data_IF_921175546720
#
_entry.id   IF_921175546720
#
_cell.length_a   1.000
_cell.length_b   1.000
_cell.length_c   1.000
_cell.angle_alpha   90.00
_cell.angle_beta   90.00
_cell.angle_gamma   90.00
#
_symmetry.space_group_name_H-M   'P 1'
#
loop_
_entity.id
_entity.type
_entity.pdbx_description
1 polymer ?
#
# COMPACT_ATOMS: atom_id res chain seq x y z
N UNK A 1 -9.52 17.95 89.69
CA UNK A 1 -8.49 16.37 89.26
C UNK A 1 -9.62 15.91 87.99
N UNK A 2 -9.52 15.90 87.05
CA UNK A 2 -9.84 15.70 85.71
C UNK A 2 -8.60 15.38 84.57
N UNK A 3 -8.47 14.31 84.05
CA UNK A 3 -6.89 14.54 83.11
C UNK A 3 -7.92 13.82 82.11
N UNK A 4 -7.80 14.90 81.28
CA UNK A 4 -8.71 14.62 79.96
C UNK A 4 -7.91 14.19 78.97
N UNK A 5 -7.37 12.80 78.64
CA UNK A 5 -6.86 12.37 77.41
C UNK A 5 -6.92 12.77 76.24
N UNK A 6 -6.12 13.44 75.68
CA UNK A 6 -6.23 13.66 73.77
C UNK A 6 -5.94 12.47 73.14
N UNK A 7 -6.74 11.24 72.33
CA UNK A 7 -6.22 10.38 71.38
C UNK A 7 -6.25 11.19 69.88
N UNK A 8 -4.97 10.92 69.70
CA UNK A 8 -4.63 11.63 68.46
C UNK A 8 -4.51 10.16 67.65
N UNK A 9 -5.51 10.76 66.20
CA UNK A 9 -5.85 9.21 65.51
C UNK A 9 -5.21 9.72 64.39
N UNK A 10 -3.83 9.29 64.37
CA UNK A 10 -3.23 9.17 62.88
C UNK A 10 -3.75 8.32 61.96
N UNK A 11 -4.19 9.04 60.62
CA UNK A 11 -4.73 8.73 59.85
C UNK A 11 -3.42 8.39 58.73
N UNK A 12 -3.28 7.08 58.60
CA UNK A 12 -2.65 6.80 57.89
C UNK A 12 -3.44 6.68 55.98
N UNK A 13 -2.85 7.51 55.62
CA UNK A 13 -3.30 7.79 53.91
C UNK A 13 -2.24 7.12 53.02
N UNK A 14 -2.61 5.36 52.83
CA UNK A 14 -2.07 4.86 52.61
C UNK A 14 -2.34 5.02 50.90
N UNK A 15 -1.56 6.04 49.89
CA UNK A 15 -1.51 6.04 48.78
C UNK A 15 -1.33 4.68 47.96
N UNK A 16 -1.97 4.04 47.71
CA UNK A 16 -2.03 2.94 46.45
C UNK A 16 -1.23 3.64 45.28
N UNK A 17 -0.24 3.67 45.01
CA UNK A 17 0.42 3.30 43.71
C UNK A 17 -0.17 2.62 43.05
N UNK A 18 -1.20 2.79 42.22
CA UNK A 18 -1.37 1.50 41.26
C UNK A 18 -0.32 2.04 40.66
N UNK A 19 0.63 1.20 40.03
CA UNK A 19 1.39 1.10 39.59
C UNK A 19 0.35 -0.10 37.99
N UNK A 20 -0.14 0.61 37.43
CA UNK A 20 -0.76 0.21 35.81
C UNK A 20 0.76 -0.88 35.41
N UNK A 21 0.69 -1.84 35.57
CA UNK A 21 1.93 -2.82 34.98
C UNK A 21 1.20 -2.94 33.97
N UNK A 22 0.87 -1.68 32.83
CA UNK A 22 0.99 -2.35 30.98
C UNK A 22 1.99 -3.18 30.69
N UNK A 23 1.95 -4.57 31.33
CA UNK A 23 2.45 -5.53 30.55
C UNK A 23 2.47 -4.95 29.00
N UNK A 24 3.46 -4.39 28.83
CA UNK A 24 3.85 -4.27 27.39
C UNK A 24 4.03 -6.07 26.65
N UNK A 25 2.78 -6.15 26.11
CA UNK A 25 3.29 -7.66 25.37
C UNK A 25 3.75 -7.52 24.39
N UNK A 26 5.26 -7.77 24.77
CA UNK A 26 5.99 -8.01 23.79
C UNK A 26 5.26 -8.58 22.37
N UNK A 27 5.83 -7.87 21.07
CA UNK A 27 5.12 -8.27 20.14
C UNK A 27 5.36 -10.01 19.27
N UNK A 28 4.69 -10.98 19.42
CA UNK A 28 5.43 -12.28 19.38
C UNK A 28 5.21 -12.45 17.81
N UNK A 29 4.86 -11.52 16.87
CA UNK A 29 5.14 -11.87 15.50
C UNK A 29 4.16 -11.35 15.04
N UNK A 30 4.16 -11.77 13.59
CA UNK A 30 3.06 -11.77 13.02
C UNK A 30 2.23 -13.04 13.04
N UNK A 31 0.49 -12.78 13.43
CA UNK A 31 0.14 -13.70 13.00
C UNK A 31 0.37 -14.63 11.94
N UNK A 32 0.06 -16.22 12.00
CA UNK A 32 0.08 -16.70 10.40
C UNK A 32 -0.93 -16.27 9.66
N UNK A 33 -0.74 -16.42 8.28
CA UNK A 33 -1.22 -16.00 7.13
C UNK A 33 -2.66 -17.05 6.95
N UNK A 34 -3.50 -16.93 7.02
CA UNK A 34 -4.13 -18.14 6.42
C UNK A 34 -4.27 -18.34 4.98
N UNK A 35 -3.95 -19.48 5.06
CA UNK A 35 -4.01 -20.20 3.34
C UNK A 35 -5.32 -19.85 2.94
N UNK A 36 -5.70 -19.67 1.77
CA UNK A 36 -7.18 -19.78 0.87
C UNK A 36 -6.74 -20.03 -0.06
N UNK A 37 -8.07 -20.68 -1.01
CA UNK A 37 -7.74 -21.14 -2.51
C UNK A 37 -7.85 -19.82 -2.88
N UNK A 38 -6.61 -19.99 -4.17
CA UNK A 38 -6.41 -18.66 -5.16
C UNK A 38 -7.32 -19.05 -6.45
N UNK A 39 -7.72 -19.85 -6.75
CA UNK A 39 -8.61 -20.48 -7.64
C UNK A 39 -9.13 -19.35 -8.43
N UNK A 40 -9.70 -18.82 -9.66
CA UNK A 40 -10.37 -17.33 -9.89
C UNK A 40 -11.64 -17.39 -9.84
N UNK A 41 -11.90 -16.64 -9.42
CA UNK A 41 -13.22 -16.35 -8.44
C UNK A 41 -13.98 -15.04 -9.62
N UNK A 42 -15.69 -15.02 -9.57
CA UNK A 42 -16.10 -14.20 -10.42
C UNK A 42 -15.79 -12.72 -9.73
N UNK A 43 -15.57 -11.45 -10.50
CA UNK A 43 -15.56 -10.24 -10.29
C UNK A 43 -16.54 -9.81 -10.78
N UNK A 44 -17.63 -9.09 -9.60
CA UNK A 44 -18.34 -7.88 -9.81
C UNK A 44 -18.00 -6.53 -10.92
N UNK A 45 -18.19 -6.12 -12.21
CA UNK A 45 -17.83 -5.52 -12.68
C UNK A 45 -19.30 -4.51 -12.56
N UNK A 46 -18.45 -2.83 -12.22
CA UNK A 46 -19.34 -1.66 -12.00
C UNK A 46 -19.93 -1.57 -13.95
N UNK A 47 -20.94 -0.70 -14.05
CA UNK A 47 -21.11 -0.14 -14.87
C UNK A 47 -20.44 1.33 -14.94
N UNK A 48 -19.95 1.75 -16.44
CA UNK A 48 -18.86 2.77 -16.39
C UNK A 48 -19.46 3.73 -17.11
N UNK A 49 -19.51 5.08 -16.92
CA UNK A 49 -20.07 5.94 -17.86
C UNK A 49 -20.93 7.22 -17.11
N UNK A 50 -21.74 8.13 -17.37
CA UNK A 50 -22.40 9.48 -16.58
C UNK A 50 -23.41 9.10 -16.05
N UNK A 51 -23.31 9.45 -14.96
CA UNK A 51 -24.75 9.39 -14.02
C UNK A 51 -25.41 11.06 -14.43
N UNK A 52 -26.62 10.67 -14.49
CA UNK A 52 -27.07 12.01 -15.03
C UNK A 52 -28.25 12.09 -13.40
N UNK A 53 -28.16 13.26 -12.52
CA UNK A 53 -28.57 12.93 -11.12
C UNK A 53 -30.16 13.67 -11.12
N UNK A 54 -30.11 14.61 -12.23
CA UNK A 54 -31.18 15.71 -12.15
C UNK A 54 -30.98 16.95 -11.96
N UNK A 55 -31.22 18.33 -11.65
CA UNK A 55 -31.23 19.40 -11.16
C UNK A 55 -30.03 19.99 -12.00
N UNK A 56 -28.98 19.13 -13.03
CA UNK A 56 -28.05 20.03 -14.05
C UNK A 56 -26.78 19.28 -13.22
N UNK A 57 -26.95 18.25 -12.17
CA UNK A 57 -26.28 17.04 -11.21
C UNK A 57 -25.43 16.69 -12.07
N UNK A 58 -24.02 16.11 -12.44
CA UNK A 58 -23.42 14.56 -12.93
C UNK A 58 -22.26 13.97 -12.27
N UNK A 59 -21.92 12.84 -12.43
CA UNK A 59 -21.16 12.32 -12.10
C UNK A 59 -20.73 11.30 -13.04
N UNK A 60 -19.53 10.91 -13.05
CA UNK A 60 -18.56 9.88 -14.14
C UNK A 60 -17.52 9.53 -13.32
N UNK A 61 -17.68 7.76 -13.54
CA UNK A 61 -16.54 6.66 -13.59
C UNK A 61 -15.62 6.65 -14.49
N UNK A 62 -16.26 6.96 -15.77
CA UNK A 62 -16.03 6.22 -17.06
C UNK A 62 -13.99 6.74 -17.31
N UNK A 63 -12.98 6.35 -16.56
CA UNK A 63 -11.83 6.22 -16.58
C UNK A 63 -11.11 5.31 -15.79
N UNK A 64 -10.04 5.20 -16.00
CA UNK A 64 -8.52 4.20 -15.27
C UNK A 64 -8.80 4.22 -13.67
N UNK A 65 -8.90 3.51 -13.04
CA UNK A 65 -9.01 3.49 -11.43
C UNK A 65 -10.44 4.03 -11.13
N UNK A 66 -11.04 4.44 -11.46
CA UNK A 66 -12.74 5.02 -11.24
C UNK A 66 -12.89 3.80 -10.43
N UNK A 67 -14.16 4.03 -8.88
CA UNK A 67 -14.73 3.29 -8.32
C UNK A 67 -15.83 3.82 -8.21
N UNK A 68 -17.32 3.77 -8.62
CA UNK A 68 -18.68 4.39 -8.28
C UNK A 68 -19.35 3.29 -8.76
N UNK A 69 -20.00 2.81 -7.88
CA UNK A 69 -21.13 1.67 -8.13
C UNK A 69 -22.50 2.21 -7.92
N UNK A 70 -22.64 3.69 -7.14
CA UNK A 70 -24.66 3.76 -7.51
C UNK A 70 -24.08 5.49 -7.05
N UNK A 71 -25.14 6.27 -7.42
CA UNK A 71 -25.16 7.79 -6.57
C UNK A 71 -26.36 7.66 -7.44
N UNK A 72 -27.29 8.99 -6.18
CA UNK A 72 -28.35 9.12 -6.27
C UNK A 72 -28.60 10.59 -5.54
N UNK A 73 -29.19 11.45 -6.28
CA UNK A 73 -29.76 12.39 -5.81
C UNK A 73 -30.58 12.40 -4.72
N UNK A 74 -30.61 13.18 -3.23
CA UNK A 74 -31.91 12.97 -2.59
C UNK A 74 -32.49 14.03 -2.55
N UNK A 75 -32.46 15.02 -2.69
CA UNK A 75 -32.89 16.01 -2.48
C UNK A 75 -32.13 17.29 -3.14
N UNK A 76 -32.03 18.00 -3.03
CA UNK A 76 -31.54 19.70 -3.87
C UNK A 76 -30.10 20.29 -3.51
N UNK A 77 -29.66 19.26 -2.05
CA UNK A 77 -28.03 19.26 -1.75
C UNK A 77 -27.83 18.08 -1.27
N UNK A 78 -28.74 17.03 -0.61
CA UNK A 78 -27.64 15.78 -0.24
C UNK A 78 -27.81 14.95 -1.65
N UNK A 79 -26.56 14.44 -1.85
CA UNK A 79 -26.10 13.55 -3.07
C UNK A 79 -25.66 12.17 -2.04
N UNK A 80 -26.05 11.00 -2.70
CA UNK A 80 -25.64 9.77 -2.15
C UNK A 80 -24.83 8.93 -2.97
N UNK A 81 -23.70 8.48 -2.42
CA UNK A 81 -22.42 7.61 -3.13
C UNK A 81 -22.43 6.46 -2.46
N UNK A 82 -22.30 5.01 -3.03
CA UNK A 82 -22.59 3.74 -3.04
C UNK A 82 -21.27 2.91 -3.75
N UNK A 83 -20.36 2.33 -2.80
CA UNK A 83 -18.87 1.78 -2.97
C UNK A 83 -19.13 0.45 -2.56
N UNK A 84 -18.95 -0.34 -3.25
CA UNK A 84 -18.68 -1.76 -3.01
C UNK A 84 -17.64 -2.31 -3.54
N UNK A 85 -17.17 -3.57 -2.98
CA UNK A 85 -15.95 -4.69 -3.99
C UNK A 85 -16.23 -4.93 -4.92
N UNK A 86 -15.80 -5.76 -5.48
CA UNK A 86 -15.32 -6.15 -6.45
C UNK A 86 -15.91 -8.08 -6.34
N UNK A 87 -15.48 -8.43 -5.33
CA UNK A 87 -16.57 -9.49 -4.78
C UNK A 87 -16.36 -9.64 -3.57
N UNK A 88 -16.79 -11.04 -2.53
CA UNK A 88 -16.53 -11.39 -1.52
C UNK A 88 -16.42 -12.91 -1.43
N UNK A 89 -15.54 -13.48 -0.47
CA UNK A 89 -14.72 -12.67 0.94
C UNK A 89 -13.94 -12.20 0.36
N UNK A 90 -13.70 -10.65 1.48
CA UNK A 90 -12.20 -9.48 0.91
C UNK A 90 -11.53 -9.37 2.79
N UNK A 91 -10.58 -9.10 2.50
CA UNK A 91 -10.29 -7.92 3.45
C UNK A 91 -10.20 -6.59 3.02
N UNK A 92 -10.93 -5.60 3.33
CA UNK A 92 -11.71 -4.27 2.05
C UNK A 92 -10.64 -3.28 2.60
N UNK A 93 -10.28 -3.05 1.65
CA UNK A 93 -9.41 -1.76 1.17
C UNK A 93 -10.36 -0.44 0.68
N UNK A 94 -11.35 0.48 0.89
CA UNK A 94 -12.46 0.65 0.70
C UNK A 94 -12.00 1.70 -0.75
N UNK A 95 -11.37 1.14 -1.60
CA UNK A 95 -11.12 2.36 -2.89
C UNK A 95 -12.45 3.17 -3.08
N UNK A 96 -12.63 4.23 -3.82
CA UNK A 96 -13.13 4.92 -4.19
C UNK A 96 -12.49 6.01 -5.16
N UNK A 97 -12.89 6.32 -6.52
CA UNK A 97 -12.71 7.62 -7.51
C UNK A 97 -13.80 7.88 -8.13
N UNK A 98 -13.97 8.97 -8.16
CA UNK A 98 -14.87 9.46 -9.77
C UNK A 98 -15.04 11.03 -9.90
N UNK A 99 -15.38 11.65 -10.93
CA UNK A 99 -15.97 13.13 -11.11
C UNK A 99 -16.96 13.14 -10.99
N UNK A 100 -16.98 14.72 -10.24
CA UNK A 100 -18.59 15.29 -10.39
C UNK A 100 -18.60 16.68 -10.91
N UNK A 101 -19.80 17.01 -11.24
CA UNK A 101 -19.66 17.89 -11.90
C UNK A 101 -21.09 19.36 -11.91
N UNK A 102 -21.73 20.33 -12.11
CA UNK A 102 -23.20 20.72 -12.48
C UNK A 102 -22.74 21.87 -13.54
N UNK A 103 -24.05 21.87 -14.04
CA UNK A 103 -24.06 23.45 -14.98
C UNK A 103 -23.95 24.51 -14.11
N UNK A 104 -24.35 24.60 -13.05
CA UNK A 104 -24.29 25.93 -12.12
C UNK A 104 -23.57 25.82 -11.05
N UNK A 105 -22.91 26.81 -10.53
CA UNK A 105 -22.26 26.76 -9.38
C UNK A 105 -23.14 26.03 -7.68
N UNK A 106 -22.53 25.91 -6.99
CA UNK A 106 -23.68 25.27 -5.74
C UNK A 106 -22.69 24.54 -4.97
N UNK A 107 -23.49 24.24 -3.90
CA UNK A 107 -23.42 23.36 -2.36
C UNK A 107 -23.98 21.99 -2.59
N UNK A 108 -23.33 21.08 -2.34
CA UNK A 108 -23.85 19.81 -1.87
C UNK A 108 -23.04 19.31 -0.83
N UNK A 109 -24.23 18.57 0.03
CA UNK A 109 -23.59 17.53 0.81
C UNK A 109 -23.46 16.17 0.27
N UNK A 110 -22.48 15.58 0.04
CA UNK A 110 -21.88 14.08 -0.62
C UNK A 110 -21.86 13.15 0.54
N UNK A 111 -22.79 12.06 0.22
CA UNK A 111 -22.63 11.17 1.67
C UNK A 111 -22.07 9.75 0.70
N UNK A 112 -20.97 9.46 1.28
CA UNK A 112 -20.38 8.74 0.86
C UNK A 112 -20.93 7.31 1.11
N UNK A 113 -20.82 6.16 1.33
CA UNK A 113 -21.18 5.20 1.87
C UNK A 113 -20.63 3.51 1.02
N UNK A 114 -21.14 3.12 1.96
CA UNK A 114 -20.13 1.43 1.31
C UNK A 114 -21.55 0.26 1.57
N UNK A 115 -20.86 -0.88 0.68
CA UNK A 115 -21.46 -2.00 1.34
C UNK A 115 -21.43 -2.76 2.47
N UNK A 116 -22.84 -3.52 2.59
CA UNK A 116 -22.70 -3.94 4.34
C UNK A 116 -21.77 -4.93 4.95
N UNK A 117 -21.06 -4.55 5.94
CA UNK A 117 -20.04 -4.88 6.44
C UNK A 117 -18.31 -4.63 6.32
N UNK A 118 -18.72 -3.25 5.66
CA UNK A 118 -17.30 -2.27 5.36
C UNK A 118 -17.96 -0.83 5.79
N UNK A 119 -16.66 0.14 5.71
CA UNK A 119 -16.38 0.93 6.19
C UNK A 119 -15.67 1.79 5.71
N UNK A 120 -15.54 3.46 5.96
CA UNK A 120 -14.52 4.19 5.19
C UNK A 120 -13.31 3.93 5.97
N UNK A 121 -12.20 4.61 4.87
CA UNK A 121 -10.66 3.63 5.19
C UNK A 121 -9.55 5.05 4.70
N UNK A 122 -9.91 5.71 3.59
CA UNK A 122 -9.04 7.00 3.27
C UNK A 122 -9.67 8.09 3.48
N UNK A 123 -9.27 8.86 3.86
CA UNK A 123 -9.12 10.39 3.73
C UNK A 123 -9.55 10.98 2.41
N UNK A 124 -10.39 12.07 1.79
CA UNK A 124 -10.72 11.94 0.90
C UNK A 124 -9.61 13.29 0.21
N UNK A 125 -9.27 12.86 -0.93
CA UNK A 125 -8.83 14.23 -1.58
C UNK A 125 -9.26 14.39 -2.75
N UNK A 126 -9.37 15.75 -3.42
CA UNK A 126 -9.67 16.42 -4.31
C UNK A 126 -8.80 16.77 -5.10
N UNK A 127 -9.56 17.17 -6.81
CA UNK A 127 -8.66 17.28 -7.87
C UNK A 127 -9.10 18.12 -8.37
N UNK A 128 -8.83 19.69 -9.14
CA UNK A 128 -9.58 19.89 -10.72
C UNK A 128 -9.35 19.61 -12.20
N UNK A 129 -8.01 18.67 -11.66
CA UNK A 129 -7.21 18.76 -13.28
C UNK A 129 -6.77 16.91 -13.27
N UNK A 130 -7.37 16.38 -12.17
CA UNK A 130 -6.74 14.65 -11.91
C UNK A 130 -5.56 14.72 -11.89
N UNK A 131 -4.66 15.51 -11.73
CA UNK A 131 -3.23 15.36 -11.39
C UNK A 131 -2.56 15.52 -9.98
N UNK A 132 -2.95 17.03 -9.14
CA UNK A 132 -2.65 17.62 -8.50
C UNK A 132 -3.79 17.38 -7.45
N UNK A 133 -3.48 16.65 -6.36
CA UNK A 133 -4.56 16.20 -5.27
C UNK A 133 -4.27 17.11 -4.02
N UNK A 134 -4.90 17.50 -3.11
CA UNK A 134 -5.13 18.35 -2.03
C UNK A 134 -6.22 17.13 -0.93
N UNK A 135 -6.28 16.94 -0.19
CA UNK A 135 -7.08 16.62 0.96
C UNK A 135 -8.09 17.57 1.25
N UNK A 136 -9.09 17.02 1.45
CA UNK A 136 -10.60 17.72 1.75
C UNK A 136 -10.34 18.57 3.38
N UNK A 137 -10.66 19.82 3.03
CA UNK A 137 -10.68 20.36 4.05
C UNK A 137 -11.50 19.70 5.95
N UNK A 138 -10.63 19.75 6.55
CA UNK A 138 -11.33 18.75 7.71
C UNK A 138 -12.61 19.60 8.66
N UNK A 139 -13.04 20.98 7.98
CA UNK A 139 -14.05 21.56 8.32
C UNK A 139 -15.49 20.83 7.27
N UNK A 140 -14.85 20.73 6.09
CA UNK A 140 -16.04 20.45 5.46
C UNK A 140 -16.43 18.91 5.32
N UNK A 141 -15.62 18.21 6.53
CA UNK A 141 -15.87 16.48 6.50
C UNK A 141 -16.23 16.31 7.75
N UNK A 142 -17.14 15.41 7.88
CA UNK A 142 -17.68 14.71 8.79
C UNK A 142 -17.77 13.12 8.74
N UNK A 143 -17.44 12.35 9.93
CA UNK A 143 -17.80 11.20 9.97
C UNK A 143 -18.96 10.71 10.41
N UNK A 144 -19.71 9.92 9.79
CA UNK A 144 -20.71 9.14 10.40
C UNK A 144 -20.53 8.82 12.16
N UNK A 145 -21.52 9.07 12.62
CA UNK A 145 -21.81 8.36 14.58
C UNK A 145 -21.66 6.83 14.37
N UNK A 146 -22.52 6.47 13.25
CA UNK A 146 -22.27 5.00 13.04
C UNK A 146 -21.33 4.18 12.73
N UNK A 147 -20.38 3.61 13.51
CA UNK A 147 -19.36 2.92 13.84
C UNK A 147 -19.76 1.20 13.47
N UNK A 148 -18.39 0.85 12.92
CA UNK A 148 -18.36 -0.59 12.66
C UNK A 148 -16.54 -0.70 13.29
N UNK A 149 -16.35 -2.27 14.32
CA UNK A 149 -15.36 -2.65 14.65
C UNK A 149 -14.57 -3.46 13.78
N UNK A 150 -13.59 -2.89 13.80
CA UNK A 150 -12.37 -4.11 12.54
C UNK A 150 -11.27 -4.40 13.50
N UNK A 151 -10.64 -5.17 13.77
CA UNK A 151 -9.75 -5.20 14.86
C UNK A 151 -9.77 -4.80 15.78
N UNK A 152 -8.77 -4.20 16.24
CA UNK A 152 -8.90 -3.14 17.23
C UNK A 152 -9.14 -1.61 16.99
N UNK A 153 -9.86 -1.22 15.76
CA UNK A 153 -10.47 0.11 15.37
C UNK A 153 -11.40 0.19 15.04
N UNK A 154 -12.44 1.36 15.27
CA UNK A 154 -13.76 1.50 15.23
C UNK A 154 -13.47 2.57 14.11
N UNK A 155 -14.58 2.16 13.07
CA UNK A 155 -14.24 2.94 12.26
C UNK A 155 -15.80 3.59 11.13
N UNK A 156 -15.86 4.28 10.80
CA UNK A 156 -17.19 5.06 10.44
C UNK A 156 -17.85 4.27 9.67
N UNK A 157 -18.87 4.08 9.22
CA UNK A 157 -19.69 3.49 8.09
C UNK A 157 -20.03 4.15 6.97
N UNK A 158 -19.77 5.39 7.17
CA UNK A 158 -20.05 6.38 6.15
C UNK A 158 -19.82 7.78 6.49
N UNK A 159 -19.31 8.56 5.64
CA UNK A 159 -18.99 9.95 5.64
C UNK A 159 -19.67 10.72 4.87
N UNK A 160 -19.82 12.41 5.23
CA UNK A 160 -20.21 13.54 4.45
C UNK A 160 -19.41 14.46 4.43
N UNK A 161 -19.32 14.89 3.41
CA UNK A 161 -18.51 15.95 2.94
C UNK A 161 -19.37 17.34 2.00
N UNK A 162 -19.16 18.33 1.88
CA UNK A 162 -19.64 19.59 1.53
C UNK A 162 -18.90 20.16 0.78
N UNK A 163 -19.27 19.80 -0.38
CA UNK A 163 -18.61 20.38 -1.79
C UNK A 163 -19.38 21.39 -2.56
N UNK A 164 -18.09 22.55 -2.93
CA UNK A 164 -18.79 23.04 -3.86
C UNK A 164 -18.38 22.64 -5.55
N UNK A 165 -19.48 22.60 -6.34
CA UNK A 165 -19.17 21.84 -7.25
C UNK A 165 -20.00 22.85 -8.76
N UNK A 166 -19.65 22.94 -9.56
CA UNK A 166 -19.41 23.89 -10.56
C UNK A 166 -19.43 23.06 -12.32
N UNK A 167 -19.48 23.91 -13.25
CA UNK A 167 -19.13 23.41 -14.62
C UNK A 167 -17.96 22.61 -14.79
N UNK A 168 -16.78 23.56 -14.30
CA UNK A 168 -15.29 22.53 -13.73
C UNK A 168 -15.73 21.41 -13.24
N UNK A 169 -14.97 20.18 -14.04
CA UNK A 169 -14.86 18.39 -13.04
C UNK A 169 -14.45 18.82 -11.53
N UNK A 170 -14.98 18.18 -10.71
CA UNK A 170 -14.25 18.13 -9.44
C UNK A 170 -13.65 16.42 -9.19
N UNK A 171 -12.75 15.74 -9.15
CA UNK A 171 -12.41 14.89 -9.19
C UNK A 171 -12.30 14.18 -7.72
N UNK A 172 -12.56 13.20 -6.83
CA UNK A 172 -13.01 12.75 -5.81
C UNK A 172 -12.16 11.38 -5.51
N UNK A 173 -11.28 11.41 -4.50
CA UNK A 173 -10.66 9.79 -4.58
C UNK A 173 -10.16 9.89 -3.12
N UNK A 174 -10.42 8.45 -2.75
CA UNK A 174 -9.14 7.95 -2.01
C UNK A 174 -7.89 7.94 -1.67
N UNK A 175 -7.18 7.75 -2.80
CA UNK A 175 -5.67 8.51 -2.58
C UNK A 175 -4.95 8.92 -4.39
N UNK A 176 -4.61 9.48 -4.58
CA UNK A 176 -3.97 10.26 -5.92
C UNK A 176 -3.99 9.22 -6.77
N UNK A 177 -4.56 8.70 -8.16
CA UNK A 177 -4.78 8.47 -8.97
C UNK A 177 -3.24 7.72 -9.67
N UNK A 178 -3.11 6.98 -9.94
CA UNK A 178 -1.74 5.75 -10.48
C UNK A 178 -2.00 5.32 -10.73
N UNK A 179 -2.70 4.92 -12.05
CA UNK A 179 -2.70 3.89 -12.92
C UNK A 179 -1.90 3.61 -13.87
N UNK A 180 -2.18 2.13 -15.07
CA UNK A 180 -1.15 2.04 -14.97
C UNK A 180 -0.31 2.51 -16.08
N UNK A 181 -1.81 3.29 -17.10
CA UNK A 181 -0.48 4.53 -17.72
C UNK A 181 -0.11 5.13 -16.81
N UNK A 182 -0.14 5.88 -15.99
CA UNK A 182 1.07 6.84 -15.30
C UNK A 182 1.83 5.91 -15.11
N UNK A 183 1.59 4.62 -14.02
CA UNK A 183 2.96 4.08 -14.20
C UNK A 183 4.01 3.50 -15.36
N UNK A 184 2.93 3.25 -16.48
CA UNK A 184 3.94 3.39 -17.37
C UNK A 184 4.64 4.61 -17.99
N UNK A 185 4.08 5.74 -18.13
CA UNK A 185 4.63 6.97 -18.25
C UNK A 185 5.76 7.20 -17.28
N UNK A 186 5.83 6.50 -16.14
CA UNK A 186 7.16 7.15 -14.87
C UNK A 186 8.00 5.84 -15.56
N UNK A 187 7.81 4.59 -15.98
CA UNK A 187 8.39 3.57 -16.50
C UNK A 187 9.40 4.27 -18.23
N UNK A 188 8.55 4.97 -18.73
CA UNK A 188 9.01 5.79 -19.89
C UNK A 188 10.43 6.71 -19.93
N UNK A 189 10.14 7.58 -18.72
CA UNK A 189 10.95 8.45 -18.43
C UNK A 189 11.83 7.68 -17.56
N UNK A 190 12.07 7.04 -16.89
CA UNK A 190 12.77 6.36 -16.27
C UNK A 190 14.08 5.50 -17.68
N UNK A 191 13.40 5.01 -18.59
CA UNK A 191 14.23 4.43 -19.90
C UNK A 191 15.02 5.76 -20.54
N UNK A 192 15.19 7.12 -20.51
CA UNK A 192 16.41 7.82 -20.59
C UNK A 192 17.31 7.54 -20.14
N UNK A 193 17.37 7.50 -19.56
CA UNK A 193 18.93 6.46 -18.51
C UNK A 193 19.28 5.57 -18.84
N UNK A 194 20.91 5.46 -19.43
CA UNK A 194 21.18 4.85 -20.46
C UNK A 194 21.48 2.97 -20.08
N UNK A 195 21.50 2.91 -18.38
CA UNK A 195 21.65 1.99 -17.59
C UNK A 195 20.00 0.84 -16.93
N UNK A 196 19.17 1.94 -17.84
CA UNK A 196 17.68 1.51 -17.45
C UNK A 196 16.95 0.82 -18.53
N UNK A 197 16.61 -0.46 -18.34
CA UNK A 197 15.93 -0.96 -19.61
C UNK A 197 14.32 -1.56 -18.73
N UNK A 198 13.48 -1.71 -20.04
CA UNK A 198 12.07 -1.99 -19.68
C UNK A 198 11.94 -3.52 -20.51
N UNK A 199 11.20 -4.56 -20.43
CA UNK A 199 10.54 -5.75 -20.88
C UNK A 199 9.50 -5.50 -20.36
N UNK A 200 8.34 -6.66 -20.99
CA UNK A 200 7.14 -7.45 -21.12
C UNK A 200 7.45 -8.88 -20.09
N UNK A 201 7.01 -9.31 -19.10
CA UNK A 201 7.46 -10.65 -18.37
C UNK A 201 6.32 -11.54 -18.64
N UNK A 202 5.14 -11.28 -19.10
CA UNK A 202 3.57 -11.35 -19.35
C UNK A 202 2.67 -10.54 -19.28
N UNK A 203 1.41 -11.25 -18.87
CA UNK A 203 0.01 -10.54 -18.98
C UNK A 203 -0.73 -11.05 -17.81
N UNK A 204 -1.66 -9.94 -17.30
CA UNK A 204 -2.31 -10.12 -16.65
C UNK A 204 -3.78 -11.17 -17.13
N UNK A 205 -4.94 -10.80 -16.24
CA UNK A 205 -6.12 -11.84 -16.77
C UNK A 205 -6.62 -10.95 -17.82
N UNK A 206 -6.96 -9.77 -17.84
CA UNK A 206 -7.90 -8.85 -18.90
C UNK A 206 -6.54 -8.65 -20.11
N UNK A 207 -5.28 -9.55 -20.04
CA UNK A 207 -3.93 -8.69 -21.38
C UNK A 207 -3.33 -7.88 -20.60
N UNK A 208 -3.29 -7.22 -20.43
CA UNK A 208 -2.70 -5.82 -19.82
C UNK A 208 -1.19 -6.30 -19.79
N UNK A 209 0.21 -5.89 -20.15
CA UNK A 209 1.71 -6.34 -19.97
C UNK A 209 1.66 -5.74 -18.25
N UNK A 210 2.63 -6.79 -17.91
CA UNK A 210 3.25 -7.08 -16.66
C UNK A 210 4.48 -6.11 -16.79
N UNK A 211 4.66 -5.02 -16.77
CA UNK A 211 6.12 -4.57 -17.02
C UNK A 211 7.32 -4.89 -16.10
N UNK A 212 8.02 -5.58 -16.60
CA UNK A 212 9.32 -5.39 -15.60
C UNK A 212 10.58 -4.15 -15.59
N UNK A 213 10.91 -3.45 -14.93
CA UNK A 213 12.32 -2.30 -15.44
C UNK A 213 13.60 -3.11 -14.84
N UNK A 214 14.49 -2.58 -15.74
CA UNK A 214 15.78 -3.08 -14.51
C UNK A 214 16.83 -1.48 -14.92
N UNK A 215 17.44 -1.71 -13.61
CA UNK A 215 18.37 -0.34 -13.10
C UNK A 215 19.53 -1.25 -13.01
N UNK A 216 20.69 -1.29 -13.52
CA UNK A 216 21.94 -1.49 -13.45
C UNK A 216 23.00 -1.87 -14.45
N UNK A 217 24.15 -1.86 -14.60
CA UNK A 217 25.07 -2.30 -15.52
C UNK A 217 25.68 -3.69 -15.10
N UNK A 218 25.44 -4.56 -14.46
CA UNK A 218 26.33 -5.46 -13.49
C UNK A 218 25.75 -6.94 -14.62
N UNK A 219 26.45 -8.25 -14.58
CA UNK A 219 26.85 -9.53 -15.03
C UNK A 219 25.34 -10.03 -14.77
N UNK A 220 24.52 -9.49 -13.99
CA UNK A 220 23.17 -10.00 -13.25
C UNK A 220 23.92 -11.81 -12.38
N UNK A 221 25.28 -11.43 -11.40
CA UNK A 221 25.75 -12.23 -10.66
C UNK A 221 25.12 -11.63 -9.42
N UNK A 222 24.83 -10.71 -9.28
CA UNK A 222 24.29 -9.87 -7.72
C UNK A 222 22.89 -9.00 -8.16
N UNK A 223 22.22 -9.73 -7.68
CA UNK A 223 20.65 -8.89 -7.90
C UNK A 223 19.45 -8.97 -6.65
N UNK A 224 18.53 -7.23 -7.06
CA UNK A 224 17.48 -7.69 -5.89
C UNK A 224 16.29 -7.18 -6.70
N UNK A 225 14.86 -7.33 -5.79
CA UNK A 225 14.02 -7.78 -6.41
C UNK A 225 13.38 -6.71 -5.81
N UNK A 226 12.56 -5.73 -6.14
CA UNK A 226 11.01 -4.94 -6.07
C UNK A 226 9.99 -5.28 -7.07
N UNK A 227 8.85 -5.18 -5.76
CA UNK A 227 7.73 -5.61 -5.93
C UNK A 227 6.78 -4.63 -5.44
N UNK A 228 5.96 -3.85 -6.16
CA UNK A 228 4.31 -3.51 -5.71
C UNK A 228 3.37 -2.95 -6.62
N UNK A 229 1.93 -3.04 -5.68
CA UNK A 229 0.95 -2.74 -6.33
C UNK A 229 -0.01 -4.39 -6.40
N UNK A 230 0.63 -4.85 -5.97
CA UNK A 230 -0.48 -6.67 -5.61
C UNK A 230 -1.87 -6.04 -5.81
N UNK A 231 -2.18 -4.96 -4.56
CA UNK A 231 -3.47 -4.67 -3.85
C UNK A 231 -3.81 -3.02 -4.44
N UNK A 232 -4.68 -2.99 -5.36
CA UNK A 232 -4.80 -1.84 -5.93
C UNK A 232 -4.85 -0.72 -5.47
N UNK A 233 -5.16 -0.53 -3.56
CA UNK A 233 -5.59 0.89 -3.59
C UNK A 233 -3.78 1.21 -2.79
N UNK A 234 -3.22 0.70 -2.82
CA UNK A 234 -1.63 0.71 -2.16
C UNK A 234 -0.97 2.23 -2.40
N UNK A 235 -1.58 3.10 -2.65
CA UNK A 235 -0.69 3.91 -3.28
C UNK A 235 0.30 4.45 -2.90
N UNK A 236 0.38 4.97 -1.87
CA UNK A 236 1.71 5.25 -0.34
C UNK A 236 2.74 4.39 -0.81
N UNK A 237 2.55 2.81 -0.68
CA UNK A 237 3.65 1.81 -0.94
C UNK A 237 4.27 1.91 -2.20
N UNK A 238 3.29 2.43 -3.15
CA UNK A 238 3.85 2.52 -4.82
C UNK A 238 5.04 3.89 -4.69
N UNK A 239 4.40 5.32 -4.49
CA UNK A 239 5.36 5.98 -4.18
C UNK A 239 6.68 6.02 -3.21
N UNK A 240 6.33 5.29 -2.24
CA UNK A 240 7.89 5.33 -1.92
C UNK A 240 8.74 4.41 -2.79
N UNK A 241 8.26 3.07 -3.42
CA UNK A 241 8.83 2.60 -4.21
C UNK A 241 9.30 3.07 -5.78
N UNK A 242 8.81 3.82 -6.35
CA UNK A 242 8.86 5.28 -7.15
C UNK A 242 10.59 5.78 -6.25
N UNK A 243 10.06 6.55 -4.92
CA UNK A 243 11.43 7.19 -4.57
C UNK A 243 12.94 6.25 -4.07
N UNK A 244 12.47 5.19 -3.76
CA UNK A 244 13.62 4.18 -3.49
C UNK A 244 14.44 3.75 -5.14
N UNK A 245 13.12 3.33 -6.21
CA UNK A 245 14.28 2.98 -7.72
C UNK A 245 14.76 4.46 -8.17
N UNK A 246 14.23 5.72 -7.84
CA UNK A 246 15.08 6.79 -8.73
C UNK A 246 16.28 6.92 -7.62
N UNK A 247 16.12 6.48 -6.43
CA UNK A 247 17.92 6.71 -5.72
C UNK A 247 18.69 5.42 -6.30
N UNK A 248 18.18 4.35 -6.57
CA UNK A 248 19.21 3.72 -7.17
C UNK A 248 19.77 4.13 -8.27
N UNK A 249 19.00 4.80 -9.08
CA UNK A 249 18.86 5.44 -10.43
C UNK A 249 19.77 7.01 -10.66
N UNK A 250 19.69 7.74 -9.55
CA UNK A 250 20.15 8.58 -9.15
C UNK A 250 21.92 8.40 -9.76
N UNK A 251 22.67 9.95 -10.12
CA UNK A 251 23.68 10.41 -10.60
C UNK A 251 24.42 10.29 -9.30
N UNK A 252 24.31 9.82 -7.76
CA UNK A 252 25.08 9.94 -6.37
C UNK A 252 26.17 8.44 -6.59
N UNK A 253 27.04 9.01 -6.09
CA UNK A 253 28.56 7.97 -6.03
C UNK A 253 28.24 6.77 -5.68
N UNK A 254 27.23 6.40 -4.53
CA UNK A 254 26.98 5.24 -4.00
C UNK A 254 25.64 4.42 -5.19
N UNK A 255 25.04 5.04 -5.38
CA UNK A 255 24.30 4.87 -6.51
C UNK A 255 25.17 4.25 -8.03
N UNK A 256 25.84 4.99 -8.26
CA UNK A 256 26.61 4.35 -9.49
C UNK A 256 27.22 3.58 -8.65
N UNK A 257 28.35 3.65 -7.90
CA UNK A 257 28.90 1.97 -7.57
C UNK A 257 27.97 0.78 -7.02
N UNK A 258 26.79 1.38 -6.69
CA UNK A 258 25.65 -0.09 -6.86
C UNK A 258 25.23 -0.81 -8.32
N UNK A 259 24.92 0.17 -9.22
CA UNK A 259 24.60 -0.15 -10.22
C UNK A 259 25.98 -1.12 -10.92
N UNK A 260 26.83 -0.51 -10.84
CA UNK A 260 28.13 -1.38 -11.42
C UNK A 260 28.44 -2.67 -10.80
N UNK A 261 27.92 -3.37 -9.54
CA UNK A 261 27.81 -4.56 -8.69
C UNK A 261 26.59 -5.53 -8.90
N UNK A 262 25.72 -4.60 -8.96
CA UNK A 262 23.84 -4.83 -8.53
C UNK A 262 22.87 -4.31 -9.72
N UNK A 263 22.35 -5.91 -10.33
CA UNK A 263 21.44 -5.49 -10.73
C UNK A 263 19.87 -5.45 -10.06
N UNK A 264 19.14 -4.22 -9.84
CA UNK A 264 17.80 -4.17 -9.21
C UNK A 264 16.52 -4.50 -10.49
N UNK A 265 16.15 -5.28 -10.49
CA UNK A 265 14.41 -6.03 -11.34
C UNK A 265 13.29 -5.38 -10.37
N UNK A 266 12.64 -4.66 -11.16
CA UNK A 266 11.58 -3.76 -10.42
C UNK A 266 9.90 -4.42 -10.95
N UNK A 267 9.15 -4.71 -10.48
CA UNK A 267 7.71 -4.90 -11.14
C UNK A 267 6.99 -3.79 -10.46
N UNK A 268 6.56 -2.95 -10.64
CA UNK A 268 6.19 -1.36 -10.14
C UNK A 268 4.71 -1.29 -10.04
N UNK A 269 3.73 -2.38 -11.06
CA UNK A 269 2.58 -2.99 -10.70
C UNK A 269 2.01 -4.39 -11.34
N UNK A 270 2.32 -4.67 -10.40
CA UNK A 270 2.07 -6.37 -10.13
C UNK A 270 0.18 -6.43 -10.76
N UNK A 271 -0.63 -5.74 -9.89
CA UNK A 271 -2.07 -5.75 -10.20
C UNK A 271 -2.58 -4.69 -11.09
N UNK A 272 -2.00 -4.87 -12.91
CA UNK A 272 -2.47 -3.64 -13.57
C UNK A 272 -4.13 -3.47 -13.79
N UNK A 273 -4.75 -4.78 -13.47
CA UNK A 273 -6.58 -4.86 -14.18
C UNK A 273 -6.92 -4.32 -12.69
N UNK A 274 -6.42 -5.23 -12.01
CA UNK A 274 -7.53 -4.37 -10.38
C UNK A 274 -7.18 -2.77 -10.11
N UNK A 275 -5.82 -2.18 -10.88
CA UNK A 275 -5.93 -0.46 -10.31
C UNK A 275 -6.68 -0.37 -11.33
N UNK A 276 -6.85 -0.73 -12.95
CA UNK A 276 -7.30 -0.06 -13.81
C UNK A 276 -9.23 -0.39 -13.70
N UNK A 277 -9.66 -1.49 -13.15
CA UNK A 277 -10.72 -1.37 -12.98
C UNK A 277 -11.37 -0.68 -11.29
N UNK A 278 -10.47 -0.38 -10.50
CA UNK A 278 -10.68 0.25 -9.57
C UNK A 278 -11.24 -0.75 -8.28
N UNK A 279 -10.48 -1.84 -7.91
CA UNK A 279 -10.54 -3.19 -7.30
C UNK A 279 -10.25 -2.06 -5.84
N UNK A 280 -10.84 -2.78 -4.63
CA UNK A 280 -10.52 -2.71 -3.15
C UNK A 280 -9.11 -3.76 -2.81
N UNK A 281 -8.75 -4.53 -3.74
CA UNK A 281 -7.65 -5.58 -3.10
C UNK A 281 -7.56 -7.13 -4.27
N UNK A 282 -8.40 -7.48 -4.99
CA UNK A 282 -7.89 -8.70 -6.04
C UNK A 282 -8.09 -8.76 -7.14
N UNK A 283 -7.03 -9.44 -8.07
CA UNK A 283 -7.00 -8.96 -9.68
C UNK A 283 -8.39 -9.28 -10.02
N UNK A 284 -8.58 -9.19 -11.66
CA UNK A 284 -9.20 -9.35 -11.95
C UNK A 284 -9.67 -10.88 -12.17
N UNK A 285 -8.82 -11.45 -11.58
CA UNK A 285 -9.40 -12.99 -11.62
C UNK A 285 -9.46 -13.39 -10.05
N UNK A 286 -10.39 -12.05 -9.35
CA UNK A 286 -11.18 -12.29 -8.14
C UNK A 286 -9.99 -12.75 -6.75
N UNK A 287 -9.07 -12.75 -7.09
CA UNK A 287 -7.80 -13.25 -6.00
C UNK A 287 -7.18 -12.14 -5.30
N UNK A 288 -6.91 -12.42 -4.33
CA UNK A 288 -5.68 -11.66 -3.52
C UNK A 288 -4.02 -12.08 -4.19
N UNK A 289 -3.42 -11.85 -5.02
CA UNK A 289 -2.25 -11.76 -5.50
C UNK A 289 -0.98 -12.02 -5.01
N UNK A 290 -1.36 -11.44 -3.27
CA UNK A 290 -0.15 -11.98 -2.54
C UNK A 290 -0.79 -12.89 -1.50
N UNK A 291 -1.53 -13.81 -2.07
CA UNK A 291 -2.03 -15.24 -1.26
C UNK A 291 -1.69 -16.79 -2.34
N UNK A 292 -1.13 -16.09 -3.80
CA UNK A 292 -1.16 -17.14 -4.39
C UNK A 292 0.13 -17.51 -4.96
N UNK A 293 1.14 -17.02 -3.61
CA UNK A 293 2.75 -17.23 -4.14
C UNK A 293 3.08 -18.66 -4.26
N UNK A 294 2.14 -19.83 -3.07
CA UNK A 294 2.38 -21.00 -3.51
C UNK A 294 1.86 -22.03 -4.32
N UNK A 295 0.58 -20.88 -4.71
CA UNK A 295 -0.12 -22.21 -5.71
C UNK A 295 0.31 -21.37 -7.38
N UNK A 296 0.17 -20.37 -7.19
CA UNK A 296 0.63 -19.89 -8.85
C UNK A 296 -1.03 -19.72 -9.90
N UNK A 297 -1.48 -20.09 -9.47
CA UNK A 297 -3.35 -19.80 -10.41
C UNK A 297 -3.35 -18.76 -10.91
N UNK A 298 -2.75 -17.70 -10.49
CA UNK A 298 -2.94 -16.35 -11.12
C UNK A 298 -1.87 -15.96 -11.89
N UNK A 299 -2.35 -15.37 -13.21
CA UNK A 299 -1.03 -15.17 -14.44
C UNK A 299 -0.08 -13.93 -13.89
N UNK A 300 -0.09 -13.07 -13.13
CA UNK A 300 0.52 -12.34 -13.03
C UNK A 300 0.93 -12.62 -12.13
N UNK A 301 1.19 -13.32 -11.17
CA UNK A 301 2.07 -14.25 -10.16
C UNK A 301 3.11 -15.22 -10.97
N UNK A 302 2.70 -16.07 -11.65
CA UNK A 302 3.00 -16.94 -12.61
C UNK A 302 4.15 -16.22 -13.51
N UNK A 303 3.62 -14.82 -14.05
CA UNK A 303 4.74 -13.93 -14.80
C UNK A 303 5.84 -14.16 -14.13
N UNK A 304 5.91 -13.29 -13.02
CA UNK A 304 7.06 -12.72 -11.80
C UNK A 304 7.65 -14.00 -11.16
N UNK A 305 7.08 -15.06 -10.75
CA UNK A 305 8.13 -16.20 -10.87
C UNK A 305 8.49 -16.50 -11.46
N UNK A 306 8.08 -17.10 -13.18
CA UNK A 306 8.60 -17.38 -13.88
C UNK A 306 9.95 -16.58 -14.15
N UNK A 307 9.89 -15.07 -14.17
CA UNK A 307 10.86 -14.51 -14.53
C UNK A 307 12.04 -14.12 -13.09
N UNK A 308 11.81 -14.53 -12.52
CA UNK A 308 12.80 -14.98 -11.15
C UNK A 308 13.80 -16.43 -11.50
N UNK A 309 12.85 -17.02 -11.92
CA UNK A 309 13.89 -18.77 -11.81
C UNK A 309 14.32 -18.55 -13.08
N UNK A 310 14.09 -18.01 -13.92
CA UNK A 310 14.55 -18.28 -15.33
C UNK A 310 15.85 -17.16 -15.49
N UNK A 311 15.35 -15.87 -14.57
CA UNK A 311 17.00 -14.70 -14.53
C UNK A 311 18.45 -15.98 -13.37
N UNK A 312 17.87 -16.89 -12.35
CA UNK A 312 19.05 -17.54 -11.73
C UNK A 312 19.12 -18.32 -13.00
N UNK A 313 18.51 -18.77 -12.83
CA UNK A 313 19.19 -20.52 -14.25
C UNK A 313 19.77 -19.94 -15.40
N UNK A 314 19.45 -18.77 -15.72
CA UNK A 314 20.70 -18.04 -16.72
C UNK A 314 21.67 -17.22 -16.82
N UNK A 315 21.47 -16.37 -15.54
CA UNK A 315 22.98 -16.08 -15.30
C UNK A 315 23.07 -16.56 -14.23
N UNK A 316 23.16 -17.73 -13.74
CA UNK A 316 23.72 -18.59 -12.36
C UNK A 316 23.92 -17.26 -11.38
N UNK A 317 23.32 -16.55 -11.21
CA UNK A 317 23.41 -15.38 -10.31
C UNK A 317 22.45 -15.48 -8.61
N UNK A 318 22.65 -14.60 -8.21
CA UNK A 318 21.38 -14.70 -6.53
C UNK A 318 21.10 -13.63 -6.27
N UNK A 319 19.55 -13.33 -5.98
CA UNK A 319 19.29 -12.42 -5.51
C UNK A 319 19.72 -12.68 -3.77
N UNK A 320 20.09 -10.96 -3.20
CA UNK A 320 20.21 -10.88 -2.14
C UNK A 320 19.07 -10.38 -1.50
N UNK A 321 18.42 -9.40 -2.02
CA UNK A 321 17.04 -8.76 -1.43
C UNK A 321 16.08 -9.29 -2.69
N UNK A 322 14.70 -8.59 -1.46
CA UNK A 322 13.26 -8.90 -2.26
C UNK A 322 12.34 -7.53 -1.03
N UNK A 323 11.79 -6.72 -1.60
CA UNK A 323 11.31 -6.18 -0.97
C UNK A 323 9.82 -5.93 -1.83
N UNK A 324 8.22 -6.20 -0.87
CA UNK A 324 7.25 -5.54 -1.84
C UNK A 324 6.46 -4.56 -1.21
N UNK A 325 6.43 -3.55 -1.82
CA UNK A 325 5.82 -2.30 -0.96
C UNK A 325 4.49 -1.93 -1.10
N UNK A 326 3.54 -1.83 0.02
CA UNK A 326 2.31 -2.06 0.07
C UNK A 326 1.70 -0.88 0.98
N UNK A 327 0.84 -0.98 1.65
CA UNK A 327 0.05 0.29 2.17
C UNK A 327 -1.19 -0.03 3.45
N UNK A 328 -1.04 0.13 4.21
CA UNK A 328 -1.97 -0.05 5.76
C UNK A 328 -1.96 1.41 6.17
N UNK A 329 -2.55 1.03 7.53
CA UNK A 329 -3.09 2.43 8.23
C UNK A 329 -1.88 3.16 8.93
N UNK A 330 -0.55 2.07 9.19
CA UNK A 330 0.33 2.56 9.62
C UNK A 330 1.41 2.01 9.50
N UNK A 331 2.98 2.71 9.20
CA UNK A 331 4.05 2.10 8.64
C UNK A 331 4.10 0.79 9.76
N UNK A 332 4.24 -0.02 8.70
CA UNK A 332 5.00 -1.83 9.47
C UNK A 332 5.91 -2.61 8.37
N UNK A 333 6.68 -3.11 8.90
CA UNK A 333 7.72 -3.74 8.72
C UNK A 333 7.62 -5.41 8.73
N UNK A 334 7.23 -5.95 7.88
CA UNK A 334 7.11 -7.38 8.06
C UNK A 334 8.23 -7.95 7.48
N UNK A 335 9.08 -8.71 8.52
CA UNK A 335 10.51 -9.27 7.99
C UNK A 335 10.14 -10.50 8.14
N UNK A 336 11.37 -11.25 7.79
CA UNK A 336 11.39 -12.81 7.92
C UNK A 336 11.72 -12.65 9.83
N UNK A 337 11.92 -13.84 10.18
CA UNK A 337 11.93 -14.66 11.44
C UNK A 337 13.22 -14.40 11.52
N UNK A 338 14.02 -13.53 12.47
CA UNK A 338 15.41 -13.69 12.84
C UNK A 338 16.11 -15.07 13.30
N UNK A 339 15.36 -15.84 13.89
CA UNK A 339 16.20 -17.05 13.76
C UNK A 339 16.93 -17.51 12.63
N UNK A 340 15.95 -17.46 11.35
CA UNK A 340 16.15 -18.06 9.65
C UNK A 340 17.62 -17.22 9.17
N UNK A 341 18.41 -17.71 8.68
CA UNK A 341 19.84 -17.10 8.10
C UNK A 341 18.76 -16.96 6.01
N UNK A 342 18.95 -15.84 6.20
CA UNK A 342 19.49 -15.79 4.43
C UNK A 342 20.65 -15.69 3.19
N UNK A 343 20.92 -15.20 2.37
CA UNK A 343 21.90 -14.73 1.81
C UNK A 343 22.66 -13.33 2.64
N UNK A 344 22.39 -12.79 3.29
CA UNK A 344 22.78 -11.68 4.04
C UNK A 344 22.04 -11.38 5.36
N UNK A 345 22.37 -12.28 6.01
CA UNK A 345 21.98 -12.28 7.28
C UNK A 345 22.16 -10.72 8.02
N UNK A 346 20.93 -10.44 8.62
CA UNK A 346 20.86 -9.18 9.37
C UNK A 346 20.44 -7.50 8.55
N UNK A 347 20.75 -8.13 7.40
CA UNK A 347 20.38 -6.92 5.84
C UNK A 347 19.53 -6.10 6.50
N UNK A 348 18.26 -6.43 6.50
CA UNK A 348 17.16 -5.77 6.43
C UNK A 348 16.68 -5.68 7.92
N UNK A 349 17.15 -6.01 9.37
CA UNK A 349 17.08 -4.94 10.43
C UNK A 349 18.14 -3.84 10.43
N UNK A 350 19.39 -4.15 9.53
CA UNK A 350 20.21 -2.73 9.60
C UNK A 350 19.69 -1.17 8.71
N UNK A 351 19.33 -1.95 7.63
CA UNK A 351 18.87 -1.17 6.89
C UNK A 351 17.34 -0.33 7.11
N UNK A 352 16.42 -1.16 8.59
CA UNK A 352 15.48 -0.20 8.59
C UNK A 352 16.06 0.48 9.68
N UNK A 353 17.15 0.12 10.31
CA UNK A 353 17.57 0.57 11.85
C UNK A 353 18.35 2.01 11.12
N UNK A 354 18.95 1.57 9.95
CA UNK A 354 19.31 2.91 9.49
C UNK A 354 18.81 3.95 8.98
N UNK A 355 17.95 3.71 8.13
CA UNK A 355 16.89 4.83 8.18
C UNK A 355 15.88 5.50 8.45
N UNK A 356 15.57 4.38 9.67
CA UNK A 356 14.65 4.58 10.85
C UNK A 356 15.78 5.92 12.07
N UNK A 357 16.66 5.85 11.89
CA UNK A 357 17.76 6.70 12.37
C UNK A 357 17.70 8.00 11.97
N UNK A 358 17.77 8.25 10.61
CA UNK A 358 17.65 8.87 9.83
C UNK A 358 17.26 10.07 9.71
N UNK A 359 15.61 9.55 10.12
CA UNK A 359 14.33 9.81 9.82
C UNK A 359 13.90 10.24 11.12
N UNK A 360 14.72 9.81 12.59
CA UNK A 360 13.83 9.81 13.52
C UNK A 360 12.64 9.05 13.82
N UNK A 361 12.68 8.11 13.49
CA UNK A 361 11.31 7.05 13.71
C UNK A 361 11.65 6.46 14.37
N UNK A 362 10.40 5.53 14.92
CA UNK A 362 10.45 4.42 15.58
C UNK A 362 9.78 3.17 14.78
N UNK A 363 10.75 2.33 14.30
CA UNK A 363 10.16 1.31 13.22
C UNK A 363 9.23 0.36 13.95
N UNK A 364 7.84 0.23 13.66
CA UNK A 364 6.92 -0.71 13.90
C UNK A 364 7.04 -2.19 13.31
N UNK A 365 8.79 -3.19 13.95
CA UNK A 365 9.17 -4.13 12.91
C UNK A 365 8.06 -5.34 13.88
N UNK A 366 7.88 -6.32 12.37
CA UNK A 366 6.87 -7.84 12.72
C UNK A 366 7.80 -8.81 11.99
N UNK A 367 8.23 -9.61 12.88
CA UNK A 367 8.64 -10.86 12.03
C UNK A 367 7.75 -11.63 11.89
N UNK A 368 7.64 -12.40 10.76
CA UNK A 368 6.96 -13.54 10.37
C UNK A 368 7.46 -14.49 10.79
N UNK A 369 6.47 -15.46 11.20
CA UNK A 369 6.67 -16.60 11.84
C UNK A 369 6.25 -18.00 10.49
N UNK A 370 7.63 -18.39 10.04
CA UNK A 370 7.64 -19.42 9.43
C UNK A 370 7.39 -20.94 9.40
N UNK A 371 6.13 -20.88 9.73
CA UNK A 371 5.18 -21.85 10.35
C UNK A 371 3.80 -22.09 9.08
N UNK A 372 4.20 -21.81 8.02
CA UNK A 372 3.29 -21.90 7.42
C UNK A 372 3.81 -21.82 5.87
N UNK A 373 3.29 -22.73 4.58
CA UNK A 373 3.81 -22.52 3.39
C UNK A 373 3.90 -21.07 2.71
N UNK A 374 5.13 -20.87 1.70
CA UNK A 374 4.99 -19.47 1.13
C UNK A 374 3.66 -19.27 0.32
N UNK A 375 2.92 -18.34 0.82
CA UNK A 375 2.07 -17.71 0.61
C UNK A 375 1.97 -16.40 0.00
N UNK A 376 2.79 -15.57 0.53
CA UNK A 376 2.85 -14.19 0.19
C UNK A 376 4.41 -13.93 -0.80
N UNK A 377 4.45 -12.77 -1.35
CA UNK A 377 5.91 -12.64 -1.63
C UNK A 377 7.05 -12.35 -0.92
N UNK A 378 7.26 -12.08 0.02
CA UNK A 378 8.82 -12.24 0.89
C UNK A 378 9.16 -13.21 1.36
N UNK A 379 8.00 -14.22 1.68
CA UNK A 379 8.47 -15.53 2.40
C UNK A 379 8.88 -16.38 0.94
N UNK A 380 8.34 -16.22 -0.35
CA UNK A 380 8.40 -16.95 -1.56
C UNK A 380 10.42 -16.07 -2.08
N UNK A 381 10.55 -14.99 -2.03
CA UNK A 381 11.67 -14.26 -1.91
C UNK A 381 12.73 -15.25 -1.32
N UNK A 382 12.45 -15.18 0.03
CA UNK A 382 13.32 -16.23 1.00
C UNK A 382 13.68 -17.24 0.92
N UNK A 383 12.26 -18.16 1.14
CA UNK A 383 12.39 -19.81 0.80
C UNK A 383 12.70 -19.96 -0.99
N UNK A 384 12.72 -19.14 -1.52
CA UNK A 384 13.41 -19.80 -2.78
C UNK A 384 14.85 -19.15 -3.02
N UNK A 385 15.31 -18.06 -3.08
CA UNK A 385 16.29 -17.50 -3.24
C UNK A 385 17.21 -17.78 -2.42
N UNK A 386 17.18 -17.51 -0.92
CA UNK A 386 17.39 -17.25 0.54
C UNK A 386 17.31 -15.56 0.68
N UNK A 387 17.15 -14.66 -0.16
CA UNK A 387 17.04 -13.38 -0.69
C UNK A 387 16.69 -13.04 0.76
N UNK A 388 17.09 -11.81 1.25
CA UNK A 388 17.15 -11.01 2.80
C UNK A 388 15.70 -10.46 1.79
N UNK A 389 14.28 -10.49 2.70
CA UNK A 389 12.69 -9.87 2.39
C UNK A 389 12.43 -9.27 3.34
N UNK A 390 11.43 -8.19 2.48
CA UNK A 390 10.91 -6.85 3.06
C UNK A 390 9.39 -7.49 2.56
N UNK A 391 8.20 -6.86 3.83
CA UNK A 391 6.91 -6.63 3.64
C UNK A 391 6.79 -4.81 4.09
N UNK A 392 6.74 -4.24 3.27
CA UNK A 392 7.21 -2.55 3.90
C UNK A 392 5.83 -1.72 3.52
N UNK A 393 4.75 -1.88 4.74
CA UNK A 393 4.04 -1.07 4.54
C UNK A 393 3.83 0.06 4.94
N UNK A 394 3.53 1.05 4.26
CA UNK A 394 3.82 2.63 4.15
C UNK A 394 2.02 2.83 4.72
N UNK A 395 1.88 4.26 5.72
CA UNK A 395 0.47 4.60 6.44
C UNK A 395 -0.07 5.08 5.06
N UNK A 396 -1.59 5.04 5.35
CA UNK A 396 -2.41 5.58 3.97
C UNK A 396 -1.70 7.24 4.19
N UNK A 397 -1.86 7.82 4.96
CA UNK A 397 -1.75 9.08 5.55
C UNK A 397 -0.38 9.78 5.31
N UNK A 398 0.81 8.73 5.51
CA UNK A 398 2.27 9.41 4.89
C UNK A 398 2.11 10.82 4.60
N UNK A 399 2.46 11.84 5.07
CA UNK A 399 3.11 13.06 4.23
C UNK A 399 3.85 12.79 3.08
N UNK A 400 3.55 13.36 2.18
CA UNK A 400 4.44 12.75 0.74
C UNK A 400 5.79 13.45 0.79
N UNK A 401 6.36 13.79 1.45
CA UNK A 401 7.49 14.52 1.40
C UNK A 401 8.34 13.85 2.45
N UNK A 402 7.65 12.99 3.41
CA UNK A 402 7.98 11.86 4.10
C UNK A 402 7.88 10.67 3.95
N UNK A 403 6.99 10.68 3.12
CA UNK A 403 6.91 9.19 1.93
C UNK A 403 8.17 9.38 1.32
N UNK A 404 8.41 10.37 0.35
CA UNK A 404 9.54 10.17 -0.20
C UNK A 404 10.89 9.97 0.34
N UNK A 405 11.24 10.51 1.46
CA UNK A 405 12.55 10.62 2.36
C UNK A 405 12.75 8.84 2.33
N UNK A 406 11.30 8.02 3.19
CA UNK A 406 11.31 6.84 3.54
C UNK A 406 11.95 5.92 2.31
N UNK A 407 11.25 6.09 1.43
CA UNK A 407 12.14 5.33 0.04
C UNK A 407 13.43 5.99 -0.02
N UNK A 408 14.17 7.09 -0.24
CA UNK A 408 14.73 7.58 -0.54
C UNK A 408 16.33 6.92 0.65
N UNK A 409 16.09 7.18 1.72
CA UNK A 409 17.04 6.76 2.74
C UNK A 409 17.05 4.37 2.84
N UNK A 410 15.69 4.17 2.63
CA UNK A 410 16.05 2.79 2.78
C UNK A 410 16.91 2.84 1.42
N UNK A 411 16.57 3.18 0.23
CA UNK A 411 17.59 2.53 -0.82
C UNK A 411 18.77 2.65 -0.21
N UNK A 412 19.52 3.86 -0.06
CA UNK A 412 20.84 4.74 0.39
C UNK A 412 21.25 3.53 1.59
N UNK A 413 20.67 2.80 2.73
CA UNK A 413 20.97 2.15 3.40
C UNK A 413 20.84 0.71 2.91
N UNK A 414 20.32 0.20 2.19
CA UNK A 414 20.41 -1.06 1.26
C UNK A 414 21.99 -1.23 0.29
N UNK A 415 21.82 -0.01 -0.35
CA UNK A 415 23.31 0.00 -1.72
C UNK A 415 24.37 0.35 -0.40
N UNK A 416 24.43 1.01 0.74
CA UNK A 416 25.54 0.86 1.42
C UNK A 416 26.18 0.10 2.20
N UNK A 417 24.81 -1.33 2.83
CA UNK A 417 24.56 -2.30 3.41
C UNK A 417 25.09 -3.19 2.07
N UNK A 418 24.84 -3.19 1.42
CA UNK A 418 25.15 -4.34 -0.31
C UNK A 418 26.83 -3.93 -0.70
N UNK A 419 26.86 -2.65 -0.47
CA UNK A 419 28.36 -2.63 -1.00
C UNK A 419 29.32 -2.78 0.14
N UNK A 420 29.15 -2.53 1.46
CA UNK A 420 30.07 -2.44 2.57
C UNK A 420 30.61 -4.19 2.84
N UNK A 421 30.04 -5.35 2.06
CA UNK A 421 30.48 -6.50 2.48
C UNK A 421 30.88 -7.11 1.44
N UNK A 422 32.01 -6.25 0.80
CA UNK A 422 32.86 -6.42 -0.39
C UNK A 422 34.12 -6.30 -0.08
#
# INVERSE_FOLDING_TARGET
MRKSFIRIIFVFIAILWIISCQKSTKWAGQKPIQVVPTDSRPVQKQWKGTFELGGGIYASNDFEGARLNGIVRNNDTLVTVLITSENTPINPSPWYAFKLWSLEEREINLRLTYQDGSFHRYYPKLSYNGKDWTPIDSSLYRESEKRIQVASRNLPKFINMQLSIGPDTLWVAAQELVTSSKVHDWIEGMQALPYVSKSEIGRSVEGRPIELVRVGESDDKKMIFVLSRQHPPEVTGYLAMEAFVETIASDDSIAESFRKNYNTYIVPLANPDGVNNGHWRHSAGGIDLNRDWANVNQPEVAAIQGFMKEKIINSGGTFFFGVDFHSTWEDIYYTIDTTLQGNRPGLVPKMISGMAQELGLDPNIRPNKMDVPSINSSRYFFEKFGAEALTYEIGDDTPRDLLRKKGEFSARELMKLLLAEE
#
